data_IF_867961484039
#
_entry.id   IF_867961484039
#
_cell.length_a   1.000
_cell.length_b   1.000
_cell.length_c   1.000
_cell.angle_alpha   90.00
_cell.angle_beta   90.00
_cell.angle_gamma   90.00
#
_symmetry.space_group_name_H-M   'P 1'
#
loop_
_entity.id
_entity.type
_entity.pdbx_description
1 polymer ?
#
# COMPACT_ATOMS: atom_id res chain seq x y z
N UNK A 1 -2.36 -38.75 -13.63
CA UNK A 1 -2.78 -37.97 -12.63
C UNK A 1 -2.78 -37.50 -11.38
N UNK A 2 -1.74 -37.90 -10.79
CA UNK A 2 -0.85 -37.59 -9.74
C UNK A 2 -0.33 -36.16 -9.75
N UNK A 3 -0.12 -35.05 -11.26
CA UNK A 3 -0.04 -33.64 -10.97
C UNK A 3 -0.94 -33.12 -11.26
N UNK A 4 -2.46 -33.68 -11.47
CA UNK A 4 -3.24 -32.57 -11.67
C UNK A 4 -3.98 -31.58 -10.94
N UNK A 5 -4.10 -32.16 -9.54
CA UNK A 5 -4.19 -31.50 -8.58
C UNK A 5 -3.38 -30.76 -7.59
N UNK A 6 -2.06 -30.99 -7.47
CA UNK A 6 -1.03 -29.84 -6.91
C UNK A 6 -0.84 -28.55 -8.40
N UNK A 7 -0.73 -28.89 -9.50
CA UNK A 7 -1.05 -27.79 -10.35
C UNK A 7 -2.26 -27.13 -9.86
N UNK A 8 -3.58 -28.03 -10.01
CA UNK A 8 -4.39 -26.59 -9.99
C UNK A 8 -4.28 -25.86 -8.88
N UNK A 9 -4.16 -26.31 -7.56
CA UNK A 9 -3.53 -25.30 -5.97
C UNK A 9 -3.03 -24.52 -6.21
N UNK A 10 -1.74 -24.86 -6.94
CA UNK A 10 -0.84 -23.48 -7.54
C UNK A 10 -1.45 -22.53 -8.34
N UNK A 11 -2.30 -22.76 -9.09
CA UNK A 11 -3.08 -22.08 -10.13
C UNK A 11 -4.23 -20.99 -9.30
N UNK A 12 -4.54 -21.81 -8.00
CA UNK A 12 -6.00 -21.25 -7.02
C UNK A 12 -4.77 -20.69 -6.32
N UNK A 13 -3.97 -20.72 -5.88
CA UNK A 13 -3.04 -19.94 -4.89
C UNK A 13 -2.58 -18.38 -5.46
N UNK A 14 -2.30 -19.18 -6.91
CA UNK A 14 -1.53 -17.66 -7.42
C UNK A 14 -2.94 -16.81 -7.84
N UNK A 15 -3.85 -17.05 -8.52
CA UNK A 15 -4.95 -16.39 -8.75
C UNK A 15 -5.60 -15.84 -7.17
N UNK A 16 -5.60 -16.36 -6.24
CA UNK A 16 -6.05 -15.14 -4.92
C UNK A 16 -4.80 -14.54 -4.73
N UNK A 17 -3.45 -14.51 -4.61
CA UNK A 17 -2.30 -13.83 -4.93
C UNK A 17 -2.82 -12.71 -5.84
N UNK A 18 -3.15 -13.10 -7.00
CA UNK A 18 -3.57 -11.68 -7.74
C UNK A 18 -4.18 -10.87 -7.51
N UNK A 19 -5.57 -11.43 -7.18
CA UNK A 19 -6.98 -10.82 -6.55
C UNK A 19 -6.45 -10.05 -5.52
N UNK A 20 -5.40 -10.69 -4.46
CA UNK A 20 -5.30 -9.78 -3.27
C UNK A 20 -4.21 -8.06 -3.57
N UNK A 21 -3.25 -9.04 -4.77
CA UNK A 21 -2.85 -7.33 -4.96
C UNK A 21 -3.48 -6.62 -5.90
N UNK A 22 -4.40 -7.03 -7.06
CA UNK A 22 -4.91 -6.06 -7.19
C UNK A 22 -5.76 -5.50 -6.75
N UNK A 23 -6.47 -5.46 -5.45
CA UNK A 23 -6.93 -5.15 -4.52
C UNK A 23 -6.52 -3.82 -3.81
N UNK A 24 -5.16 -4.17 -3.67
CA UNK A 24 -3.97 -3.55 -2.27
C UNK A 24 -4.08 -2.36 -3.48
N UNK A 25 -3.43 -2.50 -4.99
CA UNK A 25 -2.69 -1.50 -5.32
C UNK A 25 -3.94 -0.96 -6.70
N UNK A 26 -5.00 -1.42 -6.57
CA UNK A 26 -6.32 -0.51 -7.30
C UNK A 26 -6.06 0.94 -7.70
N UNK A 27 -5.72 1.63 -7.10
CA UNK A 27 -5.04 3.30 -7.09
C UNK A 27 -4.15 3.18 -8.39
N UNK A 28 -3.21 2.29 -8.25
CA UNK A 28 -1.93 2.62 -9.18
C UNK A 28 -2.77 2.26 -10.58
N UNK A 29 -3.61 1.41 -10.46
CA UNK A 29 -4.50 1.10 -11.94
C UNK A 29 -5.37 2.36 -12.37
N UNK A 30 -5.80 2.68 -11.32
CA UNK A 30 -7.03 4.21 -11.82
C UNK A 30 -6.01 5.29 -12.31
N UNK A 31 -4.53 5.45 -12.15
CA UNK A 31 -3.92 6.25 -12.31
C UNK A 31 -2.66 5.91 -13.30
N UNK A 32 -3.45 4.97 -14.03
CA UNK A 32 -2.29 4.58 -15.30
C UNK A 32 -0.58 4.04 -14.88
N UNK A 33 -0.50 3.96 -13.19
CA UNK A 33 0.94 3.72 -12.82
C UNK A 33 1.18 2.51 -12.82
N UNK A 34 0.95 1.96 -13.93
CA UNK A 34 1.11 0.06 -14.87
C UNK A 34 2.85 -0.69 -14.06
N UNK A 35 3.59 0.84 -14.46
CA UNK A 35 5.08 0.54 -14.40
C UNK A 35 5.30 0.00 -12.51
N UNK A 36 4.86 0.99 -11.52
CA UNK A 36 5.16 0.39 -10.37
C UNK A 36 3.92 -0.68 -10.59
N UNK A 37 2.53 -0.14 -10.53
CA UNK A 37 1.81 -1.71 -10.12
C UNK A 37 2.48 -3.30 -10.45
N UNK A 38 2.82 -2.96 -11.64
CA UNK A 38 3.82 -4.80 -12.08
C UNK A 38 5.17 -4.45 -11.07
N UNK A 39 6.10 -3.53 -10.89
CA UNK A 39 7.00 -3.70 -10.03
C UNK A 39 6.89 -4.33 -8.76
N UNK A 40 5.71 -3.81 -7.69
CA UNK A 40 5.01 -4.29 -6.54
C UNK A 40 4.69 -5.84 -6.98
N UNK A 41 3.46 -6.25 -8.23
CA UNK A 41 3.47 -7.41 -8.32
C UNK A 41 4.74 -8.34 -8.16
N UNK A 42 6.15 -8.15 -8.11
CA UNK A 42 7.59 -9.24 -9.05
C UNK A 42 7.57 -9.81 -7.37
N UNK A 43 7.25 -9.52 -6.38
CA UNK A 43 8.26 -10.27 -5.51
C UNK A 43 6.86 -11.29 -4.76
N UNK A 44 5.34 -11.15 -4.79
CA UNK A 44 4.49 -11.96 -4.73
C UNK A 44 4.40 -13.42 -6.11
N UNK A 45 4.64 -12.73 -7.21
CA UNK A 45 4.66 -13.85 -8.18
C UNK A 45 5.88 -14.69 -8.38
N UNK A 46 7.02 -13.97 -7.26
CA UNK A 46 7.81 -15.19 -7.65
C UNK A 46 7.81 -15.76 -6.37
N UNK A 47 7.29 -15.64 -5.04
CA UNK A 47 6.75 -16.71 -4.41
C UNK A 47 5.72 -17.49 -4.80
N UNK A 48 4.84 -16.65 -5.62
CA UNK A 48 3.84 -18.23 -6.43
C UNK A 48 4.37 -18.61 -7.34
N UNK A 49 5.46 -18.44 -8.20
CA UNK A 49 6.37 -19.61 -8.74
C UNK A 49 6.96 -20.41 -8.06
N UNK A 50 7.50 -20.15 -7.21
CA UNK A 50 8.40 -21.12 -6.00
C UNK A 50 7.17 -22.32 -5.45
N UNK A 51 5.84 -21.74 -5.07
CA UNK A 51 4.92 -22.49 -4.66
C UNK A 51 4.49 -23.47 -5.31
N UNK A 52 4.37 -22.77 -6.52
CA UNK A 52 3.46 -23.45 -7.63
C UNK A 52 4.56 -24.99 -8.14
N UNK A 53 5.85 -24.38 -8.10
CA UNK A 53 7.37 -25.29 -8.47
C UNK A 53 7.29 -26.49 -7.39
N UNK A 54 6.60 -26.00 -6.25
CA UNK A 54 7.16 -27.25 -5.10
C UNK A 54 7.00 -28.83 -4.96
N UNK A 55 5.74 -29.19 -5.83
CA UNK A 55 5.51 -30.36 -5.83
C UNK A 55 6.37 -30.99 -7.04
N UNK A 56 7.08 -30.30 -7.89
CA UNK A 56 7.99 -30.82 -9.11
C UNK A 56 9.17 -30.86 -8.52
N UNK A 57 9.34 -30.02 -7.49
CA UNK A 57 10.75 -30.21 -6.78
C UNK A 57 10.64 -31.30 -5.66
N UNK A 58 9.76 -31.64 -4.91
CA UNK A 58 8.97 -32.75 -4.00
C UNK A 58 8.94 -34.39 -4.89
N UNK A 59 8.76 -34.14 -5.92
CA UNK A 59 8.92 -35.46 -6.54
C UNK A 59 10.13 -36.11 -7.44
N UNK A 60 11.30 -35.31 -7.20
CA UNK A 60 12.19 -35.29 -7.29
C UNK A 60 13.28 -36.07 -5.99
N UNK A 61 12.35 -35.68 -5.11
CA UNK A 61 13.14 -35.86 -3.79
C UNK A 61 12.42 -37.34 -3.27
N UNK A 62 14.55 -37.67 -2.63
CA UNK A 62 14.19 -39.12 -2.08
C UNK A 62 13.75 -39.01 -0.80
N UNK A 63 12.99 -40.40 0.02
CA UNK A 63 12.74 -40.58 1.64
C UNK A 63 13.66 -40.02 2.45
N UNK A 64 14.94 -39.89 1.89
CA UNK A 64 15.91 -39.65 2.92
C UNK A 64 16.93 -38.13 2.64
N UNK A 65 16.01 -37.37 2.13
CA UNK A 65 16.45 -36.22 1.59
C UNK A 65 15.36 -34.90 1.24
N UNK A 66 14.07 -35.93 1.50
CA UNK A 66 12.69 -35.00 2.10
C UNK A 66 12.55 -33.39 2.24
N UNK A 67 13.24 -33.88 3.96
CA UNK A 67 12.88 -32.87 4.45
C UNK A 67 14.32 -31.96 4.33
N UNK A 68 15.08 -31.80 4.40
CA UNK A 68 16.81 -31.03 3.61
C UNK A 68 16.38 -29.92 2.13
N UNK A 69 15.68 -30.55 1.18
CA UNK A 69 15.03 -30.20 0.22
C UNK A 69 13.96 -29.28 0.30
N UNK A 70 13.16 -29.68 1.24
CA UNK A 70 11.96 -28.67 1.21
C UNK A 70 12.14 -27.08 1.82
N UNK A 71 13.38 -27.61 2.87
CA UNK A 71 13.87 -26.16 3.88
C UNK A 71 14.56 -25.47 2.80
N UNK A 72 15.60 -26.04 1.96
CA UNK A 72 16.00 -25.30 1.23
C UNK A 72 15.04 -24.54 0.50
N UNK A 73 14.18 -25.57 0.01
CA UNK A 73 13.35 -24.72 -1.24
C UNK A 73 12.45 -23.25 -0.73
N UNK A 74 11.65 -23.69 0.41
CA UNK A 74 11.57 -22.73 1.33
C UNK A 74 11.96 -21.31 1.85
N UNK A 75 13.27 -21.61 2.34
CA UNK A 75 14.18 -20.85 2.92
C UNK A 75 14.41 -19.95 1.56
N UNK A 76 14.86 -20.62 0.24
CA UNK A 76 15.22 -19.99 -0.91
C UNK A 76 14.13 -18.73 -1.22
N UNK A 77 12.67 -19.23 -1.34
CA UNK A 77 11.30 -18.72 -1.50
C UNK A 77 11.11 -17.42 -0.70
N UNK A 78 11.68 -18.02 0.81
CA UNK A 78 11.25 -16.56 1.59
C UNK A 78 12.50 -15.61 1.93
N UNK A 79 13.71 -16.16 1.49
CA UNK A 79 14.99 -15.11 1.31
C UNK A 79 14.63 -14.23 0.04
N UNK A 80 14.37 -15.01 -0.82
CA UNK A 80 14.02 -14.36 -2.20
C UNK A 80 13.22 -13.45 -2.51
N UNK A 81 11.78 -13.61 -1.69
CA UNK A 81 10.30 -12.61 -1.38
C UNK A 81 11.21 -11.67 -0.66
N UNK A 82 11.88 -11.53 0.60
CA UNK A 82 12.34 -11.10 1.36
C UNK A 82 13.59 -9.97 0.52
N UNK A 83 14.78 -10.14 -0.36
CA UNK A 83 15.15 -9.59 -0.86
C UNK A 83 15.03 -8.15 -1.70
N UNK A 84 13.43 -9.15 -2.55
CA UNK A 84 12.95 -8.68 -3.77
C UNK A 84 11.61 -7.50 -2.76
N UNK A 85 11.28 -7.64 -2.17
CA UNK A 85 10.40 -6.70 -1.36
C UNK A 85 11.03 -5.65 -0.25
N UNK A 86 12.39 -5.99 -0.48
CA UNK A 86 13.69 -4.76 0.03
C UNK A 86 14.14 -3.92 -0.94
N UNK A 87 14.25 -4.40 -2.16
CA UNK A 87 14.96 -3.81 -3.46
C UNK A 87 13.75 -2.46 -3.78
N UNK A 88 12.05 -3.40 -4.04
CA UNK A 88 11.20 -2.49 -4.79
C UNK A 88 10.39 -1.17 -3.68
N UNK A 89 10.91 -1.21 -2.34
CA UNK A 89 10.64 0.02 -1.58
C UNK A 89 11.43 0.59 -0.20
N UNK A 90 12.81 0.61 -0.20
CA UNK A 90 13.28 1.18 0.59
C UNK A 90 13.18 2.13 1.02
N UNK A 91 12.90 3.10 0.08
CA UNK A 91 12.50 4.82 0.17
C UNK A 91 11.10 4.82 0.90
N UNK A 92 10.19 4.50 0.60
CA UNK A 92 8.72 4.31 0.92
C UNK A 92 8.58 3.53 2.34
N UNK A 93 9.56 2.87 2.61
CA UNK A 93 9.78 2.07 3.82
C UNK A 93 10.43 3.00 5.12
N UNK A 94 11.33 3.80 5.15
CA UNK A 94 11.83 4.45 5.40
C UNK A 94 11.06 5.62 6.21
N UNK A 95 10.31 6.32 4.43
CA UNK A 95 9.30 7.14 5.17
C UNK A 95 8.51 7.00 5.71
N UNK A 96 7.42 5.87 5.63
CA UNK A 96 6.29 5.19 6.13
C UNK A 96 7.22 5.13 7.90
N UNK A 97 8.18 4.06 7.79
CA UNK A 97 8.60 4.06 9.50
C UNK A 97 9.01 5.31 9.64
N UNK A 98 9.74 6.38 9.13
CA UNK A 98 9.61 7.64 10.44
C UNK A 98 8.17 8.35 10.64
N UNK A 99 7.45 7.70 9.91
CA UNK A 99 6.25 8.74 10.38
C UNK A 99 5.68 7.65 11.26
N UNK A 100 5.33 6.43 11.24
CA UNK A 100 5.24 5.52 12.40
C UNK A 100 5.94 5.85 13.74
N UNK A 101 7.43 6.08 13.86
CA UNK A 101 7.88 6.81 14.84
C UNK A 101 7.66 7.72 15.39
N UNK A 102 6.61 8.69 14.94
CA UNK A 102 6.58 9.78 15.36
C UNK A 102 7.07 10.92 14.60
N UNK A 103 8.21 10.73 13.52
CA UNK A 103 9.68 11.62 13.02
C UNK A 103 8.28 12.09 11.96
N UNK A 104 7.57 13.01 12.04
CA UNK A 104 6.92 13.41 11.17
C UNK A 104 7.63 14.60 10.22
N UNK A 105 8.05 15.23 10.55
CA UNK A 105 9.18 16.08 9.72
C UNK A 105 9.98 15.44 8.98
N UNK A 106 10.64 14.32 9.40
CA UNK A 106 11.56 13.74 8.29
C UNK A 106 11.02 12.53 7.79
N UNK A 107 9.49 11.90 8.33
CA UNK A 107 8.34 11.29 7.02
C UNK A 107 8.12 12.51 5.89
N UNK A 108 7.55 13.66 6.01
CA UNK A 108 7.29 15.00 5.18
C UNK A 108 8.66 15.27 4.28
N UNK A 109 9.25 14.86 5.06
CA UNK A 109 10.76 15.43 3.64
C UNK A 109 11.33 13.92 3.28
N UNK A 110 10.87 12.48 3.09
CA UNK A 110 11.21 11.84 2.87
C UNK A 110 9.85 11.15 1.61
N UNK A 111 8.82 11.91 1.89
CA UNK A 111 7.65 11.77 1.52
C UNK A 111 7.49 12.97 -0.34
N UNK A 112 8.41 13.88 0.00
CA UNK A 112 8.30 14.99 -0.43
C UNK A 112 9.29 14.82 -1.75
N UNK A 113 10.45 14.44 -1.66
CA UNK A 113 11.42 13.73 -2.37
C UNK A 113 10.79 12.52 -3.13
N UNK A 114 10.13 11.28 -2.62
CA UNK A 114 8.89 10.13 -3.18
C UNK A 114 8.55 10.70 -4.22
N UNK A 115 7.69 12.33 -4.14
CA UNK A 115 6.86 13.07 -4.99
C UNK A 115 7.19 13.88 -6.32
N UNK A 116 8.63 13.91 -5.81
CA UNK A 116 9.38 14.55 -6.71
C UNK A 116 10.19 13.86 -7.81
N UNK A 117 10.00 12.64 -7.48
CA UNK A 117 10.48 11.09 -8.32
C UNK A 117 9.63 10.40 -8.55
N UNK A 118 8.24 10.19 -7.99
CA UNK A 118 7.24 9.36 -8.62
C UNK A 118 6.10 10.21 -7.70
N UNK A 119 5.30 11.21 -8.97
CA UNK A 119 4.40 11.87 -8.48
C UNK A 119 3.07 11.33 -8.29
N UNK A 120 2.90 9.94 -7.40
CA UNK A 120 1.56 9.37 -7.27
C UNK A 120 1.02 9.86 -6.21
N UNK A 121 -0.32 9.64 -6.58
CA UNK A 121 -1.31 10.47 -5.75
C UNK A 121 -1.46 9.92 -3.74
N UNK A 122 -1.05 8.65 -3.86
CA UNK A 122 -0.26 7.94 -2.15
C UNK A 122 0.60 8.91 -1.51
N UNK A 123 1.11 9.29 -2.29
CA UNK A 123 2.43 9.95 -1.90
C UNK A 123 2.44 11.12 -1.53
N UNK A 124 1.24 11.93 -2.14
CA UNK A 124 0.93 13.38 -2.21
C UNK A 124 0.32 13.47 -0.57
N UNK A 125 -0.78 11.87 -0.63
CA UNK A 125 -1.40 11.87 0.71
C UNK A 125 -0.73 11.83 1.73
N UNK A 126 0.64 10.97 1.51
CA UNK A 126 0.86 10.50 2.93
C UNK A 126 2.02 11.75 3.08
N UNK A 127 2.76 12.66 2.24
CA UNK A 127 2.80 13.90 2.59
C UNK A 127 2.32 14.99 3.17
N UNK A 128 0.81 15.09 2.97
CA UNK A 128 0.10 15.81 3.67
C UNK A 128 -0.07 15.42 4.80
N UNK A 129 -0.20 13.86 5.19
CA UNK A 129 -0.38 13.39 6.56
C UNK A 129 1.00 13.80 7.61
N UNK A 130 1.66 13.77 7.13
CA UNK A 130 3.31 13.73 7.30
C UNK A 130 3.42 15.42 8.22
N UNK A 131 3.14 16.33 6.72
CA UNK A 131 2.89 17.76 7.06
C UNK A 131 2.22 18.34 8.05
N UNK A 132 0.30 17.77 7.89
CA UNK A 132 -0.63 18.12 9.31
C UNK A 132 0.30 17.67 10.67
N UNK A 133 0.86 16.64 10.52
CA UNK A 133 0.88 16.22 12.26
C UNK A 133 2.55 16.59 12.52
N UNK A 134 3.33 17.29 11.28
CA UNK A 134 4.19 18.34 11.67
C UNK A 134 4.07 19.41 11.99
N UNK A 135 2.71 20.00 12.32
CA UNK A 135 2.23 21.09 12.64
C UNK A 135 2.11 21.79 11.41
N UNK A 136 2.46 21.83 10.16
CA UNK A 136 2.49 22.93 8.75
C UNK A 136 1.03 22.18 7.99
N UNK A 137 -0.28 22.74 8.64
CA UNK A 137 -1.42 22.31 7.70
C UNK A 137 -1.71 22.74 6.53
N UNK A 138 -0.96 24.07 6.70
CA UNK A 138 -1.59 25.30 5.22
C UNK A 138 -0.98 24.49 3.93
N UNK A 139 0.46 23.52 4.19
CA UNK A 139 1.27 23.21 3.27
C UNK A 139 0.55 21.46 3.26
N UNK A 140 0.17 20.94 3.97
CA UNK A 140 -0.58 19.72 4.00
C UNK A 140 -2.01 19.90 3.54
N UNK A 141 -2.70 20.74 3.17
CA UNK A 141 -3.78 21.07 2.15
C UNK A 141 -3.00 20.85 1.01
N UNK A 142 -2.08 22.04 0.34
CA UNK A 142 -1.66 21.89 -0.63
C UNK A 142 -1.30 20.06 -1.67
N UNK A 143 -0.76 19.76 -0.57
CA UNK A 143 -0.25 18.36 -0.70
C UNK A 143 -1.45 17.66 -0.79
N UNK A 144 -2.07 17.62 -0.33
CA UNK A 144 -4.00 16.77 0.16
C UNK A 144 -4.27 17.11 -1.76
N UNK A 145 -4.43 18.12 -2.12
CA UNK A 145 -4.94 18.95 -3.66
C UNK A 145 -4.28 18.35 -4.22
N UNK A 146 -2.94 18.03 -4.34
CA UNK A 146 -2.00 17.13 -5.44
C UNK A 146 -2.79 15.66 -5.58
N UNK A 147 -2.67 15.33 -4.66
CA UNK A 147 -3.52 13.72 -4.35
C UNK A 147 -4.51 14.12 -5.18
N UNK A 148 -5.96 14.80 -4.77
CA UNK A 148 -7.08 14.66 -4.82
C UNK A 148 -7.59 14.86 -6.06
N UNK A 149 -6.21 15.88 -6.97
CA UNK A 149 -6.17 16.38 -8.62
C UNK A 149 -5.72 15.03 -9.28
N UNK A 150 -5.09 14.11 -8.79
CA UNK A 150 -4.55 13.00 -9.48
C UNK A 150 -5.39 11.60 -9.19
N UNK A 151 -5.47 11.27 -8.15
CA UNK A 151 -7.02 10.29 -8.10
C UNK A 151 -7.92 10.97 -7.46
N UNK A 152 -9.35 11.21 -7.94
CA UNK A 152 -10.19 12.13 -7.17
C UNK A 152 -10.99 10.50 -6.48
N UNK A 153 -11.00 9.43 -6.58
CA UNK A 153 -11.24 8.48 -5.70
C UNK A 153 -10.48 8.26 -4.77
N UNK A 154 -9.33 8.19 -4.25
CA UNK A 154 -8.19 8.35 -2.98
C UNK A 154 -9.24 9.15 -1.96
N UNK A 155 -9.49 8.20 -0.83
CA UNK A 155 -10.43 8.89 0.06
C UNK A 155 -9.86 9.16 1.17
N UNK A 156 -8.80 8.55 1.08
CA UNK A 156 -7.87 9.27 2.20
C UNK A 156 -6.81 10.36 2.18
N UNK A 157 -6.94 11.29 0.75
CA UNK A 157 -6.41 12.35 0.46
C UNK A 157 -7.49 13.40 0.68
N UNK A 158 -9.00 13.26 0.93
CA UNK A 158 -9.77 14.02 1.52
C UNK A 158 -9.84 14.22 2.42
N UNK A 159 -9.65 12.74 3.37
CA UNK A 159 -9.50 12.58 5.14
C UNK A 159 -8.32 13.50 5.35
N UNK A 160 -7.32 13.41 5.08
CA UNK A 160 -6.16 14.25 5.11
C UNK A 160 -6.45 15.89 4.90
N UNK A 161 -6.82 16.25 3.55
CA UNK A 161 -6.80 17.26 3.65
C UNK A 161 -8.22 17.61 4.92
N UNK A 162 -9.19 17.43 5.03
CA UNK A 162 -10.09 17.18 6.35
C UNK A 162 -9.27 17.86 7.61
N UNK A 163 -8.66 17.02 7.94
CA UNK A 163 -8.14 16.88 8.93
C UNK A 163 -6.95 18.30 9.27
N UNK A 164 -5.98 18.39 7.83
CA UNK A 164 -5.28 20.01 7.85
C UNK A 164 -6.29 21.16 7.78
N UNK A 165 -7.63 21.49 6.83
CA UNK A 165 -8.48 22.53 7.23
C UNK A 165 -8.98 22.26 8.58
N UNK A 166 -9.29 21.37 9.29
CA UNK A 166 -9.71 21.69 10.55
C UNK A 166 -8.64 22.46 11.48
N UNK A 167 -7.47 22.23 11.33
CA UNK A 167 -6.25 22.05 11.95
C UNK A 167 -6.27 23.88 11.70
N UNK A 168 -6.81 24.33 10.55
CA UNK A 168 -6.38 25.62 9.76
C UNK A 168 -7.91 26.42 9.76
N UNK A 169 -8.91 25.63 10.84
CA UNK A 169 -10.12 26.74 11.01
C UNK A 169 -11.16 26.20 10.19
N UNK A 170 -10.84 25.91 8.74
CA UNK A 170 -12.01 26.18 8.20
C UNK A 170 -12.92 24.63 7.77
N UNK A 171 -13.34 24.76 9.14
CA UNK A 171 -14.70 23.61 9.37
C UNK A 171 -15.41 22.88 8.36
N UNK A 172 -16.13 24.18 7.79
CA UNK A 172 -17.17 23.91 6.34
C UNK A 172 -16.33 23.13 5.73
N UNK A 173 -15.28 23.81 5.11
CA UNK A 173 -14.06 23.03 3.69
C UNK A 173 -14.29 21.46 4.47
N UNK A 174 -13.39 21.01 5.67
CA UNK A 174 -13.38 20.08 6.00
C UNK A 174 -14.19 18.43 6.35
N UNK A 175 -15.80 19.52 6.51
CA UNK A 175 -17.00 18.68 6.97
C UNK A 175 -17.36 18.21 5.68
N UNK A 176 -16.45 18.80 4.20
CA UNK A 176 -17.48 18.67 2.84
C UNK A 176 -16.73 17.18 2.22
N UNK A 177 -15.48 17.65 2.78
CA UNK A 177 -14.15 16.68 2.33
C UNK A 177 -14.55 15.35 3.24
N UNK A 178 -14.85 15.50 4.25
CA UNK A 178 -15.11 14.20 4.82
C UNK A 178 -16.70 13.40 4.93
N UNK A 179 -17.54 14.46 4.38
CA UNK A 179 -18.35 13.63 3.46
C UNK A 179 -18.09 12.77 1.78
N UNK A 180 -16.93 13.61 1.47
CA UNK A 180 -16.50 13.23 0.27
C UNK A 180 -15.86 11.40 0.40
N UNK A 181 -15.23 11.75 1.38
CA UNK A 181 -14.77 9.89 1.96
C UNK A 181 -16.43 9.03 1.63
N UNK A 182 -17.01 9.53 2.45
CA UNK A 182 -18.18 8.44 1.95
C UNK A 182 -18.39 8.13 0.88
N UNK A 183 -18.45 8.65 0.05
CA UNK A 183 -18.51 8.83 -1.50
C UNK A 183 -18.24 8.11 -2.43
N UNK A 184 -16.16 8.06 -2.10
CA UNK A 184 -15.32 7.96 -3.07
C UNK A 184 -14.80 6.47 -2.60
N UNK A 185 -15.05 6.30 -0.65
CA UNK A 185 -14.38 5.04 -0.58
C UNK A 185 -15.45 4.09 -0.37
N UNK A 186 -15.21 2.68 0.49
CA UNK A 186 -15.91 2.03 0.71
C UNK A 186 -15.35 1.34 2.09
N UNK A 187 -13.80 1.66 2.19
CA UNK A 187 -12.91 1.39 3.41
C UNK A 187 -13.95 1.60 4.84
N UNK A 188 -14.37 0.77 5.39
CA UNK A 188 -15.11 0.88 6.61
C UNK A 188 -14.19 1.74 8.32
N UNK A 189 -13.29 2.03 8.22
CA UNK A 189 -12.06 2.08 8.74
C UNK A 189 -12.35 3.46 8.73
N UNK A 190 -11.77 3.64 7.47
CA UNK A 190 -11.39 5.03 7.21
C UNK A 190 -12.99 6.08 6.86
N UNK A 191 -14.05 4.98 6.57
CA UNK A 191 -15.22 5.74 6.57
C UNK A 191 -15.94 6.09 8.39
N UNK A 192 -15.05 5.37 9.16
CA UNK A 192 -15.55 5.55 10.76
C UNK A 192 -14.73 6.90 11.35
N UNK A 193 -13.46 6.50 10.82
CA UNK A 193 -12.53 7.74 11.29
C UNK A 193 -13.08 8.86 10.65
N UNK A 194 -13.48 9.23 9.61
CA UNK A 194 -14.01 10.28 8.90
C UNK A 194 -15.24 10.73 9.54
N UNK A 195 -16.32 9.99 10.22
CA UNK A 195 -17.36 9.86 11.29
C UNK A 195 -17.37 10.68 12.32
N UNK A 196 -16.29 10.17 12.82
CA UNK A 196 -15.55 10.35 14.17
C UNK A 196 -14.96 11.80 13.90
N UNK A 197 -14.19 12.00 13.02
CA UNK A 197 -13.62 13.56 12.73
C UNK A 197 -14.86 14.07 12.28
N UNK A 198 -16.01 13.94 11.93
CA UNK A 198 -17.24 14.71 11.50
C UNK A 198 -18.22 15.42 12.87
N UNK A 199 -17.87 14.49 13.65
CA UNK A 199 -18.41 14.62 15.62
C UNK A 199 -17.41 15.52 15.69
N UNK A 200 -16.07 15.51 16.04
CA UNK A 200 -15.36 16.43 16.75
C UNK A 200 -15.70 18.15 16.01
N UNK A 201 -15.84 17.92 14.72
CA UNK A 201 -16.12 19.41 14.29
C UNK A 201 -17.37 19.94 14.96
N UNK A 202 -18.16 19.35 15.00
CA UNK A 202 -19.62 20.08 15.90
C UNK A 202 -19.95 19.97 17.24
N UNK A 203 -17.98 20.28 18.31
CA UNK A 203 -18.53 20.31 19.38
C UNK A 203 -17.22 21.52 19.27
#
# INVERSE_FOLDING_TARGET
MRLLYPTLGALVILAVFTVLIWRQNRDLLRVDAYREFFLRMIPPLSTGVFVAGLPFVMDLATVDNYLPVLLVYLGGAALLTALMTRAVTPEERRAGAAFRSGDYEKAARLYDDLTGRRPLPRYYSALAASLDASGNPETAVEAADHAIKRDPKLGIAYYNRASALAATGERAKARGDLQKVFQVDSNRALRRAAGEAMESLEK
#
